data_IF_438572269066
#
_entry.id   IF_438572269066
#
_cell.length_a   1.000
_cell.length_b   1.000
_cell.length_c   1.000
_cell.angle_alpha   90.00
_cell.angle_beta   90.00
_cell.angle_gamma   90.00
#
_symmetry.space_group_name_H-M   'P 1'
#
loop_
_entity.id
_entity.type
_entity.pdbx_description
1 polymer ?
#
# COMPACT_ATOMS: atom_id res chain seq x y z
N UNK A 1 -12.98 28.18 -4.33
CA UNK A 1 -12.13 28.18 -4.75
C UNK A 1 -12.01 29.77 -5.75
N UNK A 2 -10.92 30.27 -5.86
CA UNK A 2 -10.70 31.91 -6.02
C UNK A 2 -10.78 32.03 -7.57
N UNK A 3 -9.58 31.06 -8.00
CA UNK A 3 -9.97 30.55 -9.82
C UNK A 3 -10.78 29.76 -10.34
N UNK A 4 -10.19 29.56 -11.60
CA UNK A 4 -11.50 28.59 -12.20
C UNK A 4 -10.23 27.02 -12.24
N UNK A 5 -10.82 26.33 -12.41
CA UNK A 5 -10.29 24.57 -11.88
C UNK A 5 -8.89 24.61 -12.99
N UNK A 6 -9.51 24.99 -14.53
CA UNK A 6 -7.83 25.00 -15.52
C UNK A 6 -7.06 25.72 -15.34
N UNK A 7 -7.15 27.17 -14.34
CA UNK A 7 -5.88 28.02 -14.41
C UNK A 7 -5.11 27.07 -13.36
N UNK A 8 -4.94 26.23 -12.44
CA UNK A 8 -4.26 25.69 -12.02
C UNK A 8 -3.19 24.97 -12.05
N UNK A 9 -3.28 24.28 -13.46
CA UNK A 9 -2.28 23.33 -14.08
C UNK A 9 -2.51 22.01 -13.85
N UNK A 10 -3.46 21.41 -13.43
CA UNK A 10 -3.31 20.34 -12.59
C UNK A 10 -3.74 18.63 -13.89
N UNK A 11 -1.98 18.67 -14.01
CA UNK A 11 -1.88 17.26 -14.94
C UNK A 11 -0.56 16.60 -14.31
N UNK A 12 -0.46 15.64 -14.96
CA UNK A 12 0.72 14.88 -14.44
C UNK A 12 2.19 15.61 -14.52
N UNK A 13 3.34 15.34 -13.38
CA UNK A 13 4.15 16.43 -13.27
C UNK A 13 3.91 17.78 -12.51
N UNK A 14 2.71 17.62 -11.48
CA UNK A 14 2.64 18.62 -10.63
C UNK A 14 3.49 18.97 -9.96
N UNK A 15 4.42 20.05 -9.75
CA UNK A 15 4.93 20.78 -8.52
C UNK A 15 4.26 20.38 -7.37
N UNK A 16 5.21 20.68 -6.58
CA UNK A 16 5.12 20.58 -4.66
C UNK A 16 4.30 22.23 -4.54
N UNK A 17 4.92 23.34 -5.77
CA UNK A 17 4.45 24.62 -5.21
C UNK A 17 3.13 24.98 -5.85
N UNK A 18 3.17 24.18 -6.88
CA UNK A 18 1.46 24.36 -7.64
C UNK A 18 0.50 23.85 -6.48
N UNK A 19 0.88 22.56 -6.03
CA UNK A 19 0.08 21.77 -5.31
C UNK A 19 -0.02 22.69 -4.05
N UNK A 20 0.48 23.49 -3.17
CA UNK A 20 0.96 24.19 -2.41
C UNK A 20 0.17 25.44 -2.34
N UNK A 21 -0.24 26.22 -3.62
CA UNK A 21 -0.85 27.09 -4.29
C UNK A 21 -2.33 26.75 -3.99
N UNK A 22 -2.66 25.75 -4.82
CA UNK A 22 -4.13 25.20 -4.81
C UNK A 22 -4.71 24.92 -3.33
N UNK A 23 -3.52 24.04 -2.35
CA UNK A 23 -4.30 23.98 -1.08
C UNK A 23 -4.04 25.32 -0.35
N UNK A 24 -3.59 26.21 -0.55
CA UNK A 24 -3.81 27.88 -0.11
C UNK A 24 -5.00 29.01 -0.29
N UNK A 25 -4.98 28.39 -1.52
CA UNK A 25 -6.36 28.92 -2.23
C UNK A 25 -7.86 28.30 -1.56
N UNK A 26 -7.49 27.22 -1.57
CA UNK A 26 -8.92 26.02 -0.70
C UNK A 26 -8.84 26.66 1.04
N UNK A 27 -8.01 26.85 1.45
CA UNK A 27 -7.76 27.71 2.88
C UNK A 27 -8.55 28.83 2.81
N UNK A 28 -8.05 29.79 2.27
CA UNK A 28 -8.86 31.17 1.72
C UNK A 28 -9.99 31.14 1.85
N UNK A 29 -10.06 30.52 0.77
CA UNK A 29 -11.85 30.15 0.46
C UNK A 29 -12.70 29.63 1.80
N UNK A 30 -12.14 28.58 2.29
CA UNK A 30 -12.97 28.10 3.69
C UNK A 30 -12.77 29.27 4.56
N UNK A 31 -11.78 29.64 4.98
CA UNK A 31 -11.76 30.70 6.15
C UNK A 31 -12.99 31.84 5.38
N UNK A 32 -12.74 32.46 4.36
CA UNK A 32 -13.56 33.86 3.78
C UNK A 32 -15.34 33.05 3.57
N UNK A 33 -15.20 32.04 3.85
CA UNK A 33 -16.81 31.31 3.93
C UNK A 33 -17.28 30.80 5.21
N UNK A 34 -16.56 30.40 5.94
CA UNK A 34 -16.84 29.93 7.67
C UNK A 34 -17.01 31.27 8.06
N UNK A 35 -16.18 32.56 7.93
CA UNK A 35 -15.94 33.29 9.38
C UNK A 35 -14.94 33.00 10.14
N UNK A 36 -14.04 31.58 10.19
CA UNK A 36 -12.97 31.32 10.93
C UNK A 36 -11.64 32.19 10.80
N UNK A 37 -11.16 33.10 11.69
CA UNK A 37 -10.19 33.86 11.54
C UNK A 37 -8.62 32.41 11.28
N UNK A 38 -9.05 31.31 12.32
CA UNK A 38 -7.97 30.61 12.90
C UNK A 38 -8.74 29.10 12.51
N UNK A 39 -7.95 28.66 11.54
CA UNK A 39 -7.97 26.82 11.71
C UNK A 39 -7.28 26.14 12.60
N UNK A 40 -7.91 25.06 13.01
CA UNK A 40 -7.55 24.12 13.74
C UNK A 40 -6.41 23.59 13.53
N UNK A 41 -5.11 23.21 14.11
CA UNK A 41 -4.25 22.10 13.78
C UNK A 41 -4.54 20.68 13.51
N UNK A 42 -4.30 20.11 12.32
CA UNK A 42 -5.15 18.94 12.36
C UNK A 42 -3.44 17.87 11.56
N UNK A 43 -3.91 16.57 11.55
CA UNK A 43 -2.64 15.88 11.23
C UNK A 43 -3.00 15.82 9.72
N UNK A 44 -4.25 15.68 8.92
CA UNK A 44 -4.22 15.36 7.93
C UNK A 44 -5.89 16.98 7.27
N UNK A 45 -5.57 17.44 6.49
CA UNK A 45 -6.07 18.03 5.38
C UNK A 45 -6.79 17.25 4.13
N UNK A 46 -8.32 16.83 3.74
CA UNK A 46 -8.71 16.67 2.94
C UNK A 46 -8.90 17.88 1.75
N UNK A 47 -8.68 18.27 0.77
CA UNK A 47 -9.62 19.02 0.13
C UNK A 47 -10.51 18.19 -0.96
N UNK A 48 -11.57 18.49 -0.95
CA UNK A 48 -12.94 17.94 -2.31
C UNK A 48 -13.37 18.73 -2.94
N UNK A 49 -13.04 18.78 -4.25
CA UNK A 49 -13.43 19.54 -5.16
C UNK A 49 -15.18 18.87 -5.64
N UNK A 50 -15.58 19.78 -6.12
CA UNK A 50 -16.78 19.41 -6.60
C UNK A 50 -16.44 18.64 -8.00
N UNK A 51 -17.00 17.25 -8.32
CA UNK A 51 -17.16 16.51 -9.63
C UNK A 51 -17.39 17.79 -10.99
N UNK A 52 -17.82 18.70 -10.83
CA UNK A 52 -17.51 19.74 -12.09
C UNK A 52 -16.32 20.36 -11.84
N UNK A 53 -15.41 20.21 -11.55
CA UNK A 53 -13.84 20.51 -11.68
C UNK A 53 -13.19 19.90 -12.03
N UNK A 54 -13.30 19.76 -13.61
CA UNK A 54 -13.23 18.41 -14.07
C UNK A 54 -11.52 18.60 -14.54
N UNK A 55 -11.24 19.68 -14.59
CA UNK A 55 -10.02 20.39 -14.91
C UNK A 55 -8.59 19.59 -13.56
N UNK A 56 -9.41 19.46 -12.49
CA UNK A 56 -8.61 18.83 -11.39
C UNK A 56 -8.74 17.16 -11.67
N UNK A 57 -7.87 16.70 -12.36
CA UNK A 57 -8.19 15.65 -13.11
C UNK A 57 -8.18 14.03 -12.33
N UNK A 58 -6.46 14.30 -11.65
CA UNK A 58 -6.61 13.23 -11.06
C UNK A 58 -6.03 14.17 -9.29
N UNK A 59 -5.92 12.79 -8.58
CA UNK A 59 -5.62 12.82 -6.94
C UNK A 59 -4.38 13.03 -6.56
N UNK A 60 -3.56 13.59 -5.79
CA UNK A 60 -2.39 13.63 -5.08
C UNK A 60 -2.37 13.89 -3.68
N UNK A 61 -1.65 13.52 -3.24
CA UNK A 61 -0.97 13.43 -1.31
C UNK A 61 0.38 14.97 -1.53
N UNK A 62 -0.17 15.83 -1.29
CA UNK A 62 0.56 16.41 -0.45
C UNK A 62 1.91 16.55 0.60
N UNK A 63 3.27 15.87 0.57
CA UNK A 63 4.30 15.70 1.64
C UNK A 63 4.28 16.70 2.23
N UNK A 64 4.46 18.09 2.08
CA UNK A 64 5.26 19.20 2.77
C UNK A 64 4.19 19.55 3.77
N UNK A 65 4.68 19.98 5.09
CA UNK A 65 3.45 20.90 5.53
C UNK A 65 2.51 21.96 4.84
N UNK A 66 1.06 21.74 5.60
CA UNK A 66 0.24 22.68 5.06
C UNK A 66 0.32 24.10 6.26
N UNK A 67 0.39 24.95 5.24
CA UNK A 67 0.37 25.87 5.98
C UNK A 67 -0.40 27.39 5.21
N UNK A 68 -0.76 27.83 6.09
CA UNK A 68 -1.67 29.32 5.55
C UNK A 68 -0.72 30.46 4.25
N UNK A 69 -1.11 31.40 3.57
CA UNK A 69 -0.10 32.44 3.08
C UNK A 69 0.69 32.74 4.11
N UNK A 70 0.05 33.04 5.68
CA UNK A 70 0.91 33.88 6.46
C UNK A 70 1.84 32.97 7.33
N UNK A 71 1.82 31.83 6.88
CA UNK A 71 2.50 30.99 7.57
C UNK A 71 2.41 30.00 9.11
N UNK A 72 1.20 30.18 9.04
CA UNK A 72 0.28 29.12 10.10
C UNK A 72 0.24 27.68 10.02
N UNK A 73 0.68 26.81 10.94
CA UNK A 73 0.29 25.59 10.66
C UNK A 73 -1.36 25.42 10.66
N UNK A 74 -1.95 24.50 9.51
CA UNK A 74 -3.02 23.94 9.34
C UNK A 74 -2.71 22.00 9.09
N UNK A 75 -1.85 21.45 8.69
CA UNK A 75 -1.80 20.38 8.65
C UNK A 75 -0.37 19.53 8.13
N UNK A 76 -0.23 18.39 8.82
CA UNK A 76 1.02 17.68 8.24
C UNK A 76 1.48 17.17 7.03
N UNK A 77 0.09 17.28 6.37
CA UNK A 77 -0.20 16.39 5.33
C UNK A 77 -1.93 17.55 4.60
N UNK A 78 -1.46 17.06 2.88
CA UNK A 78 -2.81 17.29 2.13
C UNK A 78 -2.82 16.14 1.16
N UNK A 79 -4.86 15.81 0.90
CA UNK A 79 -4.88 15.00 0.61
C UNK A 79 -5.64 15.78 -0.64
N UNK A 80 -5.74 16.10 -2.30
CA UNK A 80 -6.62 16.80 -2.97
C UNK A 80 -7.09 15.76 -3.22
N UNK A 81 -8.12 15.54 -3.74
CA UNK A 81 -9.45 15.10 -5.08
C UNK A 81 -9.51 15.50 -5.73
N UNK A 82 -9.02 14.47 -7.04
CA UNK A 82 -9.68 14.63 -8.66
C UNK A 82 -10.50 14.08 -9.00
N UNK A 83 -11.05 14.28 -10.22
CA UNK A 83 -11.86 14.05 -11.09
C UNK A 83 -11.86 12.01 -10.93
N UNK A 84 -10.92 11.90 -10.94
CA UNK A 84 -10.44 10.70 -10.93
C UNK A 84 -11.03 9.52 -9.46
N UNK A 85 -11.04 10.53 -8.33
CA UNK A 85 -12.14 9.64 -7.33
C UNK A 85 -13.56 9.44 -7.29
N UNK A 86 -14.22 10.19 -8.95
CA UNK A 86 -15.79 10.19 -9.17
C UNK A 86 -15.79 9.54 -9.82
N UNK A 87 -14.93 9.37 -11.22
CA UNK A 87 -15.01 8.58 -12.55
C UNK A 87 -14.07 7.36 -12.53
N UNK A 88 -13.30 7.03 -11.92
CA UNK A 88 -12.24 6.07 -12.03
C UNK A 88 -11.79 5.02 -10.86
N UNK A 89 -11.42 5.66 -10.01
CA UNK A 89 -10.92 4.97 -8.57
C UNK A 89 -11.87 5.00 -7.49
N UNK A 90 -13.11 6.03 -7.37
CA UNK A 90 -13.75 5.67 -6.43
C UNK A 90 -12.85 6.28 -4.96
N UNK A 91 -13.99 5.23 -4.56
CA UNK A 91 -13.15 5.40 -2.56
C UNK A 91 -11.74 4.60 -2.95
N UNK A 92 -11.25 4.03 -3.64
CA UNK A 92 -9.72 3.17 -3.75
C UNK A 92 -9.12 4.39 -3.60
N UNK A 93 -8.98 5.31 -4.30
CA UNK A 93 -7.95 6.88 -4.25
C UNK A 93 -8.00 7.26 -3.40
N UNK A 94 -9.06 7.25 -2.34
CA UNK A 94 -9.39 8.15 -0.93
C UNK A 94 -8.17 7.01 -0.03
N UNK A 95 -8.12 5.62 -0.07
CA UNK A 95 -7.54 4.51 0.79
C UNK A 95 -6.15 5.07 0.56
N UNK A 96 -5.76 4.72 -1.14
CA UNK A 96 -4.58 5.00 -1.50
C UNK A 96 -3.54 6.27 -1.17
N UNK A 97 -4.41 7.62 -1.01
CA UNK A 97 -4.20 9.08 -1.22
C UNK A 97 -3.90 8.70 0.42
N UNK A 98 -4.63 8.15 1.07
CA UNK A 98 -4.58 8.53 2.47
C UNK A 98 -3.55 7.87 3.70
N UNK A 99 -3.00 6.30 2.41
CA UNK A 99 -1.95 5.77 2.70
C UNK A 99 -0.73 6.72 3.18
N UNK A 100 -0.45 7.58 2.09
CA UNK A 100 0.85 8.04 2.35
C UNK A 100 0.77 8.98 3.23
N UNK A 101 -0.11 9.34 3.53
CA UNK A 101 -0.24 10.63 5.11
C UNK A 101 0.04 9.20 5.94
N UNK A 102 -0.24 8.82 5.96
CA UNK A 102 1.01 7.77 7.12
C UNK A 102 1.98 6.85 6.56
N UNK A 103 2.83 7.45 6.04
CA UNK A 103 4.10 7.38 4.90
C UNK A 103 4.41 6.06 4.55
N UNK A 104 3.01 5.35 3.90
CA UNK A 104 3.60 4.22 3.12
C UNK A 104 3.73 5.00 1.99
N UNK A 105 5.10 4.33 1.21
CA UNK A 105 5.00 4.95 -0.22
C UNK A 105 4.11 3.60 -1.44
N UNK A 106 4.56 4.27 -1.98
CA UNK A 106 3.86 4.18 -3.71
C UNK A 106 4.97 2.42 -4.46
N UNK A 107 4.28 1.68 -4.35
CA UNK A 107 4.58 -0.02 -5.01
C UNK A 107 4.73 -0.59 -5.99
N UNK A 108 4.53 0.70 -7.18
CA UNK A 108 4.74 0.59 -8.37
C UNK A 108 5.96 1.79 -9.08
N UNK A 109 6.57 1.24 -10.26
CA UNK A 109 7.41 2.37 -10.86
C UNK A 109 6.97 3.76 -11.17
N UNK A 110 7.89 4.57 -10.58
CA UNK A 110 7.61 5.76 -10.20
C UNK A 110 9.04 6.55 -11.70
N UNK A 111 9.30 7.38 -12.58
CA UNK A 111 7.73 8.30 -13.10
C UNK A 111 6.83 7.35 -13.81
N UNK A 112 7.39 5.95 -14.10
CA UNK A 112 6.47 5.64 -15.50
C UNK A 112 7.01 3.93 -15.33
N UNK A 113 6.00 2.81 -15.60
CA UNK A 113 5.97 1.75 -15.55
C UNK A 113 4.72 1.10 -15.28
N UNK A 114 4.88 -0.25 -15.53
CA UNK A 114 3.65 -0.73 -15.08
C UNK A 114 3.42 -1.30 -13.66
N UNK A 115 1.90 -1.31 -12.78
CA UNK A 115 1.77 -0.63 -11.81
C UNK A 115 1.92 -1.95 -10.83
N UNK A 116 1.59 -3.20 -11.63
CA UNK A 116 2.30 -4.17 -10.92
C UNK A 116 3.25 -4.80 -10.95
N UNK A 117 4.35 -4.50 -11.67
CA UNK A 117 5.70 -4.60 -12.03
C UNK A 117 6.42 -5.24 -10.82
N UNK A 118 6.02 -4.52 -9.20
CA UNK A 118 7.07 -4.86 -8.08
C UNK A 118 5.88 -6.51 -7.16
N UNK A 119 4.48 -6.01 -7.10
CA UNK A 119 3.74 -6.34 -6.24
C UNK A 119 2.63 -7.04 -6.55
N UNK A 120 2.56 -6.96 -8.11
CA UNK A 120 1.07 -7.45 -8.37
C UNK A 120 0.04 -6.66 -8.33
N UNK A 121 -1.56 -7.28 -8.00
CA UNK A 121 -2.54 -6.78 -7.58
C UNK A 121 -2.53 -6.99 -6.05
N UNK A 122 -1.63 -6.83 -4.95
CA UNK A 122 -1.64 -7.50 -4.14
C UNK A 122 -1.61 -6.27 -2.61
N UNK A 123 -1.85 -4.95 -2.90
CA UNK A 123 -1.77 -3.73 -1.93
C UNK A 123 -2.20 -2.53 -2.59
N UNK A 124 -3.16 -2.04 -2.07
CA UNK A 124 -3.56 -0.96 -2.36
C UNK A 124 -2.55 0.65 -2.81
N UNK A 125 -1.32 0.14 -2.08
CA UNK A 125 -0.40 1.04 -2.55
C UNK A 125 0.47 1.04 -3.93
N UNK A 126 0.09 -0.23 -4.30
CA UNK A 126 0.84 -0.67 -5.77
C UNK A 126 -0.48 -0.16 -7.17
N UNK A 127 -0.88 -1.37 -7.48
CA UNK A 127 -2.43 -1.53 -8.37
C UNK A 127 -3.46 -1.55 -7.82
N UNK A 128 -4.07 -0.34 -7.52
CA UNK A 128 -5.32 -0.05 -6.82
C UNK A 128 -6.21 -0.92 -7.40
N UNK A 129 -6.41 -0.77 -8.50
CA UNK A 129 -7.73 -2.03 -9.00
C UNK A 129 -7.17 -3.45 -9.40
N UNK A 130 -5.83 -4.09 -7.88
CA UNK A 130 -5.51 -5.31 -8.11
C UNK A 130 -6.78 -6.14 -7.34
N UNK A 131 -6.84 -7.51 -7.59
CA UNK A 131 -7.69 -8.52 -7.34
C UNK A 131 -7.62 -9.03 -5.57
N UNK A 132 -6.52 -8.09 -5.21
CA UNK A 132 -6.05 -8.80 -3.83
C UNK A 132 -5.68 -7.31 -3.34
N UNK A 133 -6.63 -6.10 -3.06
CA UNK A 133 -5.88 -4.36 -2.94
C UNK A 133 -5.58 -4.58 -1.19
N UNK A 134 -6.12 -5.37 -0.46
CA UNK A 134 -6.09 -4.99 1.00
C UNK A 134 -4.31 -4.74 1.05
N UNK A 135 -3.98 -4.26 2.25
CA UNK A 135 -2.24 -3.78 2.99
C UNK A 135 -1.78 -5.25 2.86
N UNK A 136 -0.75 -5.59 2.51
CA UNK A 136 0.12 -6.22 3.09
C UNK A 136 0.05 -5.92 4.88
N UNK A 137 0.69 -7.32 5.23
CA UNK A 137 0.93 -7.50 6.87
C UNK A 137 1.90 -6.47 7.33
N UNK A 138 2.90 -6.21 6.68
CA UNK A 138 3.65 -5.69 6.82
C UNK A 138 3.57 -4.08 7.26
N UNK A 139 2.75 -3.56 6.27
CA UNK A 139 2.32 -2.23 6.11
C UNK A 139 1.59 -2.20 7.46
N UNK A 140 0.53 -2.80 7.54
CA UNK A 140 -0.60 -3.12 8.77
C UNK A 140 -0.19 -3.25 9.70
N UNK A 141 1.17 -3.89 10.45
CA UNK A 141 2.23 -4.10 11.34
C UNK A 141 2.58 -2.70 11.40
N UNK A 142 3.42 -1.89 10.91
CA UNK A 142 4.20 -0.44 10.65
C UNK A 142 2.84 0.40 11.49
N UNK A 143 1.51 0.42 10.69
CA UNK A 143 0.59 1.29 11.13
C UNK A 143 -0.40 0.64 12.71
N UNK A 144 0.50 -0.27 13.13
CA UNK A 144 -0.34 -0.51 14.70
C UNK A 144 -1.69 -1.21 14.47
N UNK A 145 -1.84 -1.93 13.43
CA UNK A 145 -3.20 -2.10 12.94
C UNK A 145 -3.68 -3.57 13.37
N UNK A 146 -2.20 -4.64 12.81
CA UNK A 146 -1.69 -5.50 13.82
C UNK A 146 -0.88 -5.27 14.85
N UNK A 147 -0.66 -6.65 15.78
CA UNK A 147 0.31 -5.89 17.02
C UNK A 147 1.17 -6.92 16.79
N UNK A 148 2.10 -6.55 17.58
CA UNK A 148 3.30 -7.46 17.80
C UNK A 148 3.14 -8.96 18.19
N UNK A 149 2.06 -9.50 19.00
CA UNK A 149 1.48 -10.90 19.26
C UNK A 149 1.17 -11.24 18.03
N UNK A 150 0.50 -10.48 17.26
CA UNK A 150 0.29 -11.33 15.88
C UNK A 150 1.70 -11.32 14.47
N UNK A 151 2.26 -11.36 14.91
CA UNK A 151 3.84 -11.45 13.88
C UNK A 151 5.20 -12.13 14.80
N UNK A 152 5.07 -13.25 14.13
CA UNK A 152 6.24 -14.25 14.53
C UNK A 152 7.55 -14.01 13.68
N UNK A 153 8.62 -13.16 14.70
CA UNK A 153 9.74 -12.98 13.92
C UNK A 153 10.70 -13.52 14.06
N UNK A 154 11.47 -14.00 13.02
CA UNK A 154 12.45 -15.12 13.31
C UNK A 154 14.03 -13.93 12.81
N UNK A 155 14.61 -14.38 13.78
CA UNK A 155 16.36 -13.33 14.03
C UNK A 155 17.28 -13.98 13.80
N UNK A 156 17.10 -15.52 14.31
CA UNK A 156 18.42 -16.49 14.26
C UNK A 156 17.67 -17.78 13.16
N UNK A 157 19.61 -18.17 12.93
CA UNK A 157 19.28 -19.23 11.72
C UNK A 157 18.73 -21.06 12.52
N UNK A 158 17.55 -21.22 11.86
CA UNK A 158 17.45 -22.93 12.16
C UNK A 158 15.93 -23.05 11.63
N UNK A 159 15.41 -24.14 11.90
CA UNK A 159 14.03 -24.42 11.35
C UNK A 159 12.90 -24.48 12.48
N UNK A 160 11.84 -24.23 11.85
CA UNK A 160 10.88 -23.86 13.05
C UNK A 160 9.61 -23.42 12.04
N UNK A 161 8.33 -23.74 12.71
CA UNK A 161 6.80 -23.91 12.16
C UNK A 161 6.09 -22.85 12.72
N UNK A 162 5.19 -22.53 12.07
CA UNK A 162 4.42 -21.52 12.15
C UNK A 162 2.97 -21.42 11.34
N UNK A 163 1.89 -21.27 12.42
CA UNK A 163 0.82 -21.79 12.21
C UNK A 163 -0.01 -20.02 11.43
N UNK A 164 -0.22 -19.39 10.45
CA UNK A 164 -0.52 -18.53 9.52
C UNK A 164 -1.74 -18.66 9.12
N UNK A 165 -2.79 -17.69 10.07
CA UNK A 165 -4.14 -17.23 9.72
C UNK A 165 -4.53 -16.06 8.59
N UNK A 166 -5.15 -16.00 7.94
CA UNK A 166 -5.71 -15.10 6.36
C UNK A 166 -5.62 -13.87 7.17
N UNK A 167 -4.70 -12.76 5.98
CA UNK A 167 -4.98 -11.70 6.46
C UNK A 167 -6.17 -10.59 6.79
N UNK A 168 -7.02 -11.03 6.47
CA UNK A 168 -8.57 -10.58 6.14
C UNK A 168 -9.30 -10.83 7.35
N UNK A 169 -9.37 -12.09 8.38
CA UNK A 169 -9.51 -12.79 9.52
C UNK A 169 -9.23 -11.67 10.64
N UNK A 170 -9.76 -11.99 11.63
CA UNK A 170 -9.74 -11.26 13.12
C UNK A 170 -8.38 -12.44 13.57
N UNK A 171 -7.79 -11.71 14.48
CA UNK A 171 -6.80 -12.55 15.38
C UNK A 171 -5.80 -13.45 14.41
N UNK A 172 -5.31 -14.62 15.68
CA UNK A 172 -3.71 -15.08 15.19
C UNK A 172 -2.52 -14.76 14.84
N UNK A 173 -1.63 -15.59 14.32
CA UNK A 173 -0.23 -14.84 13.48
C UNK A 173 -0.92 -14.00 11.89
N UNK A 174 -0.56 -13.36 12.06
CA UNK A 174 -0.99 -12.80 10.24
C UNK A 174 0.40 -13.27 9.63
N UNK A 175 1.32 -12.82 9.83
CA UNK A 175 2.59 -13.06 9.05
C UNK A 175 3.68 -13.50 10.09
N UNK A 176 4.58 -14.14 9.11
CA UNK A 176 6.10 -14.83 10.09
C UNK A 176 7.18 -13.68 8.86
N UNK A 177 7.79 -13.17 9.84
CA UNK A 177 8.86 -12.03 9.51
C UNK A 177 10.21 -12.37 9.44
N UNK A 178 10.95 -12.80 8.42
CA UNK A 178 12.30 -13.53 8.67
C UNK A 178 13.71 -12.43 8.13
N UNK A 179 14.08 -12.05 9.52
CA UNK A 179 15.33 -11.04 9.30
C UNK A 179 16.31 -11.61 7.96
N UNK A 180 16.45 -10.71 7.22
CA UNK A 180 17.56 -11.01 6.56
C UNK A 180 19.41 -10.43 6.67
N UNK A 181 18.94 -9.31 6.69
CA UNK A 181 20.19 -8.36 7.07
C UNK A 181 19.38 -6.88 8.00
N UNK A 182 19.95 -5.73 8.06
CA UNK A 182 19.90 -4.41 9.09
C UNK A 182 18.91 -3.64 7.85
N UNK A 183 18.38 -4.03 7.24
CA UNK A 183 17.86 -3.39 6.08
C UNK A 183 16.49 -4.04 5.01
N UNK A 184 16.91 -5.45 5.42
CA UNK A 184 15.99 -6.27 4.73
C UNK A 184 15.83 -7.48 5.34
N UNK A 185 14.18 -7.66 4.78
CA UNK A 185 13.47 -8.84 5.23
C UNK A 185 12.16 -9.29 4.51
N UNK A 186 11.88 -11.10 5.16
CA UNK A 186 11.09 -11.96 4.06
C UNK A 186 10.09 -11.70 5.31
N UNK A 187 9.22 -11.70 3.97
CA UNK A 187 7.48 -11.73 5.02
C UNK A 187 7.14 -12.66 4.09
N UNK A 188 6.07 -13.72 5.04
CA UNK A 188 5.62 -14.48 4.73
C UNK A 188 3.69 -14.36 5.41
N UNK A 189 2.79 -13.92 4.27
CA UNK A 189 1.28 -13.89 4.57
C UNK A 189 0.12 -14.71 4.46
N UNK A 190 -0.90 -14.98 4.79
CA UNK A 190 -1.53 -15.65 3.83
C UNK A 190 -2.63 -15.03 3.50
N UNK A 191 -3.01 -15.00 2.65
CA UNK A 191 -4.07 -14.04 1.41
C UNK A 191 -5.21 -15.13 1.03
N UNK A 192 -6.40 -15.13 1.53
CA UNK A 192 -7.69 -15.67 0.87
C UNK A 192 -8.65 -14.67 0.41
N UNK A 193 -9.66 -15.59 -0.13
CA UNK A 193 -11.17 -14.49 -0.67
C UNK A 193 -11.92 -14.00 0.15
N UNK A 194 -11.43 -13.13 0.92
CA UNK A 194 -12.32 -12.89 2.58
C UNK A 194 -12.27 -11.20 2.01
N UNK A 195 -13.40 -10.64 2.81
CA UNK A 195 -12.95 -9.24 3.44
C UNK A 195 -12.71 -7.79 2.25
N UNK A 196 -11.23 -7.32 2.15
CA UNK A 196 -10.71 -6.37 0.80
C UNK A 196 -10.41 -7.29 -0.26
N UNK A 197 -10.18 -8.50 0.18
CA UNK A 197 -9.49 -9.50 -0.95
C UNK A 197 -10.65 -10.33 -1.76
N UNK A 198 -11.96 -9.70 -1.36
CA UNK A 198 -13.27 -11.14 -2.11
C UNK A 198 -13.08 -11.28 -3.61
N UNK A 199 -12.24 -10.39 -4.50
CA UNK A 199 -11.99 -10.44 -5.67
C UNK A 199 -10.63 -11.14 -5.70
N UNK A 200 -9.94 -11.81 -5.38
CA UNK A 200 -8.66 -12.63 -4.89
C UNK A 200 -8.71 -13.75 -6.11
N UNK A 201 -8.11 -14.05 -7.31
CA UNK A 201 -7.94 -14.77 -8.56
C UNK A 201 -6.81 -15.79 -7.92
N UNK A 202 -6.16 -15.76 -6.53
CA UNK A 202 -5.33 -16.79 -5.86
C UNK A 202 -5.37 -16.57 -4.67
N UNK A 203 -5.10 -17.50 -3.56
CA UNK A 203 -5.15 -17.46 -2.70
C UNK A 203 -3.70 -18.81 -1.92
N UNK A 204 -3.32 -18.48 -0.78
CA UNK A 204 -2.52 -18.98 0.02
C UNK A 204 -1.94 -18.73 0.74
N UNK A 205 0.01 -18.79 0.76
CA UNK A 205 1.16 -18.27 1.97
C UNK A 205 1.71 -17.26 0.50
N UNK A 206 1.47 -15.89 0.42
CA UNK A 206 2.33 -14.72 -0.63
C UNK A 206 4.01 -14.79 0.11
N UNK A 207 4.25 -14.75 -0.12
CA UNK A 207 5.88 -14.06 -0.24
C UNK A 207 6.66 -12.62 -0.45
N UNK A 208 6.64 -12.27 -0.08
CA UNK A 208 7.57 -11.11 -0.45
C UNK A 208 8.85 -10.17 0.41
N UNK A 209 9.35 -9.69 -0.26
CA UNK A 209 10.65 -8.69 0.45
C UNK A 209 10.27 -7.48 0.49
N UNK A 210 11.26 -7.07 1.58
CA UNK A 210 10.79 -5.83 1.89
C UNK A 210 12.19 -4.97 2.25
N UNK A 211 12.59 -3.76 1.48
CA UNK A 211 13.72 -3.10 2.20
C UNK A 211 13.78 -1.62 2.83
N UNK A 212 14.34 -1.73 3.72
CA UNK A 212 14.05 -0.20 4.21
C UNK A 212 14.98 1.04 3.65
N UNK A 213 15.89 0.93 3.11
CA UNK A 213 16.79 1.66 1.95
C UNK A 213 16.30 2.08 0.69
N UNK A 214 15.17 1.23 -0.05
CA UNK A 214 14.87 1.09 -1.65
C UNK A 214 13.46 2.72 -1.06
N UNK A 215 13.69 3.17 -1.79
CA UNK A 215 12.79 4.48 -2.29
C UNK A 215 11.30 3.75 -2.75
N UNK A 216 10.44 4.78 -2.02
CA UNK A 216 8.76 4.83 -2.76
C UNK A 216 9.39 5.30 -4.85
N UNK A 217 8.08 4.04 -5.34
CA UNK A 217 8.63 3.74 -6.68
C UNK A 217 9.66 3.26 -7.00
N UNK A 218 10.52 2.54 -6.46
CA UNK A 218 11.61 2.03 -6.91
C UNK A 218 11.53 0.56 -6.16
N UNK A 219 10.22 -0.07 -5.87
CA UNK A 219 10.04 -1.42 -5.39
C UNK A 219 10.55 -1.66 -4.01
N UNK A 220 10.49 -0.86 -3.02
CA UNK A 220 10.37 -1.00 -1.73
C UNK A 220 10.04 -3.15 -1.13
N UNK A 221 8.98 -3.07 -1.62
CA UNK A 221 7.83 -4.43 -1.46
C UNK A 221 8.20 -5.21 -2.61
N UNK A 222 8.65 -6.47 -2.73
CA UNK A 222 8.44 -6.80 -3.89
C UNK A 222 8.27 -8.55 -3.33
N UNK A 223 6.64 -8.84 -4.54
CA UNK A 223 6.72 -9.89 -3.91
C UNK A 223 7.16 -11.12 -4.83
N UNK A 224 7.46 -12.29 -4.12
CA UNK A 224 8.02 -13.60 -4.92
C UNK A 224 7.57 -14.14 -5.80
N UNK A 225 7.56 -14.76 -6.86
CA UNK A 225 6.44 -15.52 -7.83
C UNK A 225 7.02 -17.08 -7.49
N UNK A 226 6.01 -17.61 -7.42
CA UNK A 226 6.18 -19.25 -6.99
C UNK A 226 6.00 -19.97 -8.00
N UNK A 227 5.23 -19.15 -9.25
CA UNK A 227 4.81 -20.07 -10.41
C UNK A 227 5.19 -18.89 -11.56
N UNK A 228 6.44 -18.58 -11.51
CA UNK A 228 7.53 -18.21 -12.31
C UNK A 228 6.68 -18.33 -13.92
N UNK A 229 6.43 -17.96 -15.14
CA UNK A 229 5.82 -17.96 -16.24
C UNK A 229 4.25 -18.91 -16.83
N UNK A 230 3.47 -18.81 -15.43
CA UNK A 230 2.25 -19.61 -15.02
C UNK A 230 1.07 -18.24 -16.08
N UNK A 231 1.77 -16.84 -16.29
CA UNK A 231 0.52 -15.73 -17.06
C UNK A 231 0.31 -15.37 -16.14
N UNK A 232 0.19 -15.55 -14.78
CA UNK A 232 -0.59 -14.96 -13.81
C UNK A 232 -2.44 -15.49 -13.56
N UNK A 233 -3.03 -14.34 -12.86
CA UNK A 233 -4.19 -14.09 -13.13
C UNK A 233 -4.50 -12.58 -13.25
N UNK A 234 -5.85 -12.11 -13.76
CA UNK A 234 -6.24 -10.94 -13.75
C UNK A 234 -5.52 -9.99 -14.59
N UNK A 235 -4.84 -10.53 -15.52
CA UNK A 235 -3.94 -10.02 -16.27
C UNK A 235 -2.80 -9.70 -15.88
N UNK A 236 -2.09 -9.80 -14.95
CA UNK A 236 -0.55 -9.93 -13.84
C UNK A 236 -0.12 -11.43 -13.97
N UNK A 237 1.33 -11.16 -13.90
CA UNK A 237 2.17 -12.69 -13.72
C UNK A 237 2.17 -12.75 -12.27
N UNK A 238 1.86 -11.87 -11.46
CA UNK A 238 2.26 -11.63 -10.00
C UNK A 238 1.05 -12.56 -8.99
N UNK A 239 -0.23 -11.84 -9.78
CA UNK A 239 -1.23 -12.36 -9.24
C UNK A 239 -1.27 -13.69 -9.00
N UNK A 240 -0.91 -14.43 -9.09
CA UNK A 240 -1.13 -16.32 -8.57
C UNK A 240 0.69 -16.67 -8.16
N UNK A 241 1.15 -15.39 -7.66
CA UNK A 241 2.46 -15.83 -7.00
C UNK A 241 2.39 -16.60 -5.46
N UNK A 242 0.87 -16.44 -4.78
CA UNK A 242 1.46 -17.63 -3.44
C UNK A 242 1.50 -19.05 -3.41
N UNK A 243 2.17 -19.69 -2.34
CA UNK A 243 2.76 -21.04 -2.24
C UNK A 243 0.92 -21.97 -2.13
N UNK A 244 0.77 -22.66 -2.20
CA UNK A 244 0.00 -23.63 -1.97
C UNK A 244 0.19 -25.00 -1.50
N UNK A 245 -0.70 -26.01 -1.19
CA UNK A 245 -0.68 -27.66 -1.25
C UNK A 245 -0.99 -28.23 -2.86
N UNK A 246 -1.50 -27.80 -3.39
CA UNK A 246 -2.51 -27.83 -4.79
C UNK A 246 -1.68 -27.71 -6.32
N UNK A 247 -0.12 -26.77 -5.50
CA UNK A 247 0.52 -26.43 -6.77
C UNK A 247 2.16 -26.06 -5.81
N UNK A 248 2.60 -25.42 -6.25
CA UNK A 248 4.13 -24.95 -5.77
C UNK A 248 3.78 -24.79 -3.99
N UNK A 249 4.68 -25.98 -3.65
CA UNK A 249 4.56 -25.98 -1.86
C UNK A 249 5.51 -25.34 -1.76
N UNK A 250 6.77 -25.22 -1.93
CA UNK A 250 8.23 -24.54 -1.09
C UNK A 250 8.52 -23.81 -2.13
N UNK A 251 9.32 -23.00 -1.74
CA UNK A 251 10.12 -21.14 -2.30
C UNK A 251 11.82 -20.93 -1.71
N UNK A 252 12.22 -21.18 -2.64
CA UNK A 252 13.99 -20.79 -2.13
C UNK A 252 14.10 -19.33 -2.43
N UNK A 253 14.62 -18.74 -1.02
CA UNK A 253 14.25 -17.09 -1.44
C UNK A 253 15.70 -16.88 -2.07
N UNK A 254 15.98 -16.37 -3.60
CA UNK A 254 16.95 -16.66 -4.12
C UNK A 254 18.10 -15.84 -3.15
N UNK A 255 19.43 -16.31 -3.00
CA UNK A 255 20.45 -15.52 -2.29
C UNK A 255 20.57 -15.39 -1.39
N UNK A 256 19.36 -15.82 -0.34
CA UNK A 256 18.65 -15.25 1.05
C UNK A 256 19.00 -16.71 2.33
N UNK A 257 19.23 -17.63 1.78
CA UNK A 257 20.14 -18.74 2.31
C UNK A 257 18.49 -19.69 3.07
N UNK A 258 17.03 -18.57 2.82
CA UNK A 258 15.75 -19.40 3.29
C UNK A 258 15.12 -20.11 2.41
N UNK A 259 14.08 -20.81 2.96
CA UNK A 259 13.53 -21.43 2.30
C UNK A 259 12.20 -21.72 3.27
N UNK A 260 11.00 -21.80 2.27
CA UNK A 260 9.48 -21.63 3.14
C UNK A 260 9.17 -22.72 2.34
N UNK A 261 8.04 -23.44 2.87
CA UNK A 261 7.41 -24.38 2.59
C UNK A 261 6.12 -24.59 3.62
N UNK A 262 5.32 -25.00 2.74
CA UNK A 262 3.70 -24.86 2.97
C UNK A 262 3.49 -26.58 3.48
N UNK A 263 3.41 -26.54 4.72
CA UNK A 263 3.32 -27.96 5.51
C UNK A 263 2.11 -28.79 5.44
N UNK A 264 0.79 -27.88 5.85
CA UNK A 264 -0.38 -28.57 5.71
C UNK A 264 -1.08 -27.18 5.46
N UNK A 265 -2.36 -27.04 5.70
CA UNK A 265 -3.72 -26.40 5.81
C UNK A 265 -5.01 -27.05 6.21
N UNK A 266 -5.36 -25.91 7.46
CA UNK A 266 -6.60 -26.29 8.31
C UNK A 266 -7.46 -25.11 7.99
N UNK A 267 -8.78 -25.33 7.44
CA UNK A 267 -9.65 -24.43 6.75
C UNK A 267 -9.16 -23.34 5.32
N UNK A 268 -8.89 -22.22 6.06
CA UNK A 268 -8.02 -21.07 5.73
C UNK A 268 -6.78 -20.91 6.21
N UNK A 269 -6.06 -21.66 7.05
CA UNK A 269 -5.17 -21.48 8.41
C UNK A 269 -4.20 -22.42 7.60
N UNK A 270 -2.46 -21.88 7.17
CA UNK A 270 -1.98 -22.45 6.29
C UNK A 270 -0.54 -22.88 7.50
N UNK A 271 -0.07 -23.77 7.46
CA UNK A 271 0.76 -24.21 8.76
C UNK A 271 2.15 -24.25 7.31
N UNK A 272 3.59 -23.45 7.82
CA UNK A 272 5.26 -23.23 6.68
C UNK A 272 5.95 -23.53 8.22
N UNK A 273 6.47 -24.25 7.43
CA UNK A 273 8.37 -24.39 7.69
C UNK A 273 9.05 -23.37 7.37
N UNK A 274 9.46 -22.87 7.79
CA UNK A 274 10.84 -21.79 7.71
C UNK A 274 11.66 -22.50 7.94
N UNK A 275 13.29 -22.65 6.97
CA UNK A 275 14.27 -22.89 6.92
C UNK A 275 15.31 -21.47 6.87
N UNK A 276 16.45 -21.30 7.85
CA UNK A 276 16.64 -20.34 7.70
C UNK A 276 18.20 -21.19 8.08
N UNK A 277 19.60 -20.77 6.93
CA UNK A 277 20.90 -21.39 7.55
C UNK A 277 21.81 -20.37 7.17
#
# INVERSE_FOLDING_TARGET
MPAKADSYGWQRGLTSEAHQTYIQDALDAYTSVAGQQSLPNTDVLYIVPTQNATAISFSPTYMGDVTTRSGTPVAKKAVTFGLDAYVTWHYKVLNHETGHTMCLPDLYPLPSGPTGLYIGGWDMQGYINGPSPDYFAWNKWRLGWLSDDQIDCLTTPGSTTHTISPLESPGGTKAVVVKHNSTATLVAEVRSSQGIDSASCATGVLLYTVSTVTATGLGPIRVLDANPGSGGCAGDELNDAPLNLNGTSSFVVPGWNITVTVIGQVGATYNVQVNVK
#
